data_IF_399411776472
#
_entry.id   IF_399411776472
#
_cell.length_a   1.000
_cell.length_b   1.000
_cell.length_c   1.000
_cell.angle_alpha   90.00
_cell.angle_beta   90.00
_cell.angle_gamma   90.00
#
_symmetry.space_group_name_H-M   'P 1'
#
loop_
_entity.id
_entity.type
_entity.pdbx_description
1 polymer ?
#
# COMPACT_ATOMS: atom_id res chain seq x y z
N UNK A 1 7.63 -9.30 13.33
CA UNK A 1 7.74 -8.82 12.26
C UNK A 1 8.08 -7.55 12.60
N UNK A 2 9.52 -6.86 12.01
CA UNK A 2 9.87 -5.70 11.80
C UNK A 2 9.04 -4.70 10.53
N UNK A 3 8.04 -3.79 10.94
CA UNK A 3 7.55 -2.94 10.16
C UNK A 3 8.42 -2.61 9.09
N UNK A 4 9.52 -2.68 8.69
CA UNK A 4 10.68 -2.86 7.76
C UNK A 4 10.38 -3.40 6.27
N UNK A 5 9.93 -5.19 6.90
CA UNK A 5 9.93 -6.03 6.12
C UNK A 5 8.79 -6.05 5.18
N UNK A 6 7.97 -5.49 6.50
CA UNK A 6 6.47 -5.32 5.72
C UNK A 6 6.39 -4.10 4.69
N UNK A 7 7.40 -3.14 5.14
CA UNK A 7 7.40 -1.79 3.56
C UNK A 7 8.15 -2.49 2.23
N UNK A 8 8.98 -3.16 2.45
CA UNK A 8 9.72 -3.56 1.47
C UNK A 8 8.67 -4.70 0.80
N UNK A 9 8.16 -6.21 1.25
CA UNK A 9 7.28 -6.66 0.75
C UNK A 9 5.76 -5.98 0.05
N UNK A 10 5.60 -4.84 0.66
CA UNK A 10 4.67 -4.05 0.16
C UNK A 10 4.67 -3.16 -1.22
N UNK A 11 6.38 -2.92 -1.07
CA UNK A 11 7.14 -1.86 -2.21
C UNK A 11 6.81 -2.67 -3.15
N UNK A 12 7.21 -4.37 -3.12
CA UNK A 12 7.00 -5.26 -4.34
C UNK A 12 5.71 -5.51 -4.61
N UNK A 13 4.72 -5.59 -4.12
CA UNK A 13 3.34 -5.98 -4.20
C UNK A 13 3.08 -5.01 -4.87
N UNK A 14 3.02 -3.47 -4.67
CA UNK A 14 3.15 -2.12 -5.72
C UNK A 14 3.78 -2.47 -6.85
N UNK A 15 5.40 -2.23 -7.03
CA UNK A 15 5.72 -2.63 -8.67
C UNK A 15 5.14 -3.68 -9.57
N UNK A 16 4.83 -5.29 -8.61
CA UNK A 16 4.02 -6.04 -9.24
C UNK A 16 2.35 -5.39 -9.56
N UNK A 17 1.52 -4.90 -8.74
CA UNK A 17 0.12 -4.34 -9.60
C UNK A 17 0.54 -3.33 -10.75
N UNK A 18 1.98 -2.45 -10.25
CA UNK A 18 1.93 -1.35 -11.74
C UNK A 18 2.29 -2.26 -13.17
N UNK A 19 2.65 -3.62 -13.04
CA UNK A 19 2.98 -4.00 -14.13
C UNK A 19 1.78 -3.98 -15.26
N UNK A 20 2.57 -3.84 -16.75
CA UNK A 20 1.23 -4.01 -17.45
C UNK A 20 0.60 -5.26 -17.36
N UNK A 21 -0.91 -5.52 -17.61
CA UNK A 21 -1.81 -6.78 -18.12
C UNK A 21 -2.75 -6.57 -18.60
N UNK A 22 -2.97 -7.82 -19.20
CA UNK A 22 -3.83 -7.69 -20.35
C UNK A 22 -4.97 -8.19 -20.24
N UNK A 23 -6.01 -7.16 -20.94
CA UNK A 23 -7.34 -7.63 -20.92
C UNK A 23 -7.96 -7.40 -21.88
N UNK A 24 -8.69 -8.44 -22.46
CA UNK A 24 -8.79 -8.65 -24.08
C UNK A 24 -7.57 -8.30 -24.55
N UNK A 25 -8.03 -7.22 -25.28
CA UNK A 25 -7.46 -6.47 -26.69
C UNK A 25 -6.37 -5.23 -26.17
N UNK A 26 -6.47 -5.10 -24.99
CA UNK A 26 -5.85 -3.96 -24.10
C UNK A 26 -4.94 -3.76 -23.73
N UNK A 27 -3.69 -3.52 -22.73
CA UNK A 27 -2.42 -4.14 -22.10
C UNK A 27 -2.85 -2.25 -21.25
N UNK A 28 -3.38 -2.30 -19.82
CA UNK A 28 -3.74 -1.46 -19.25
C UNK A 28 -2.52 -1.59 -18.09
N UNK A 29 -2.26 -0.64 -17.32
CA UNK A 29 -1.57 -0.19 -16.34
C UNK A 29 -2.54 -0.08 -15.17
N UNK A 30 -2.28 -0.14 -14.13
CA UNK A 30 -2.96 0.18 -12.98
C UNK A 30 -1.68 1.32 -12.45
N UNK A 31 -2.33 2.20 -10.70
CA UNK A 31 -1.66 2.40 -9.84
C UNK A 31 -2.02 2.04 -8.83
N UNK A 32 -1.50 1.51 -7.39
CA UNK A 32 -1.65 0.84 -6.55
C UNK A 32 -1.22 2.00 -5.50
N UNK A 33 -1.61 2.21 -4.11
CA UNK A 33 -1.02 2.56 -2.99
C UNK A 33 -1.55 1.86 -1.83
N UNK A 34 -0.33 1.82 -0.94
CA UNK A 34 -0.75 0.92 0.20
C UNK A 34 -0.83 1.79 1.27
N UNK A 35 -1.59 1.27 1.99
CA UNK A 35 -1.35 2.23 3.91
C UNK A 35 -0.86 0.61 4.62
N UNK A 36 0.33 1.02 5.13
CA UNK A 36 0.99 0.08 6.25
C UNK A 36 0.28 0.70 7.83
N UNK A 37 0.07 -0.31 8.99
CA UNK A 37 0.10 -0.08 10.32
C UNK A 37 0.85 -1.12 11.06
N UNK A 38 1.83 -1.28 11.67
CA UNK A 38 2.10 -2.10 12.78
C UNK A 38 1.28 -2.04 13.81
N UNK A 39 1.74 -3.41 14.17
CA UNK A 39 1.12 -3.45 16.09
C UNK A 39 2.38 -3.96 16.47
N UNK A 40 2.54 -4.16 17.63
CA UNK A 40 1.76 -3.05 18.74
C UNK A 40 2.13 -1.34 18.47
N UNK A 41 2.85 -1.02 17.49
CA UNK A 41 3.92 0.49 17.73
C UNK A 41 2.85 1.50 17.37
N UNK A 42 1.79 1.11 16.11
CA UNK A 42 0.57 2.17 15.86
C UNK A 42 -0.34 2.29 16.96
N UNK A 43 -1.21 1.13 17.09
CA UNK A 43 -2.26 0.58 18.05
C UNK A 43 -2.48 -1.10 18.51
N UNK A 44 -3.18 -0.77 19.54
CA UNK A 44 -3.25 -2.38 20.28
C UNK A 44 -4.48 -2.75 19.91
N UNK A 45 -5.53 -1.99 18.99
CA UNK A 45 -6.83 -2.17 19.25
C UNK A 45 -6.91 -2.64 17.53
N UNK A 46 -7.75 -3.19 16.97
CA UNK A 46 -8.21 -3.41 15.76
C UNK A 46 -8.66 -2.44 14.89
N UNK A 47 -9.95 -1.48 15.56
CA UNK A 47 -10.53 -0.60 14.80
C UNK A 47 -9.31 0.36 14.54
N UNK A 48 -8.57 0.77 15.86
CA UNK A 48 -7.71 2.07 15.35
C UNK A 48 -6.46 1.53 14.72
N UNK A 49 -5.90 0.41 14.69
CA UNK A 49 -5.38 -0.25 13.65
C UNK A 49 -5.49 -0.26 12.09
N UNK A 50 -6.83 -0.27 11.74
CA UNK A 50 -7.80 0.33 10.47
C UNK A 50 -8.03 1.67 10.18
N UNK A 51 -7.80 2.25 10.99
CA UNK A 51 -8.11 3.80 10.58
C UNK A 51 -6.17 4.54 10.48
N UNK A 52 -5.81 3.78 11.42
CA UNK A 52 -4.06 4.30 10.95
C UNK A 52 -3.55 3.54 9.74
N UNK A 53 -3.67 2.29 9.40
CA UNK A 53 -3.82 1.78 8.14
C UNK A 53 -4.56 2.71 6.73
N UNK A 54 -5.69 2.82 7.10
CA UNK A 54 -6.24 4.14 6.17
C UNK A 54 -5.67 5.46 5.61
N UNK A 55 -5.64 6.09 6.62
CA UNK A 55 -4.81 7.10 7.17
C UNK A 55 -3.41 7.33 6.27
N UNK A 56 -2.82 6.45 6.46
CA UNK A 56 -1.67 5.85 5.49
C UNK A 56 -2.08 5.74 4.37
N UNK A 57 -3.07 4.81 3.92
CA UNK A 57 -3.13 5.07 2.73
C UNK A 57 -3.58 5.96 1.57
N UNK A 58 -4.20 7.06 2.65
CA UNK A 58 -4.45 8.24 2.14
C UNK A 58 -3.52 9.38 1.21
N UNK A 59 -2.08 8.95 2.33
CA UNK A 59 -1.41 10.01 2.00
C UNK A 59 -0.43 9.18 1.00
N UNK A 60 -0.60 7.68 1.01
CA UNK A 60 0.16 7.48 -0.35
C UNK A 60 -0.43 7.52 -1.48
N UNK A 61 -1.75 7.47 -2.05
CA UNK A 61 -2.58 7.78 -2.87
C UNK A 61 -2.32 9.06 -3.23
N UNK A 62 -1.94 10.06 -2.45
CA UNK A 62 -1.85 11.20 -3.33
C UNK A 62 -0.63 11.73 -4.18
N UNK A 63 -0.84 12.84 -4.95
CA UNK A 63 0.38 12.64 -5.99
C UNK A 63 1.51 12.95 -5.50
N UNK A 64 2.77 12.71 -5.61
CA UNK A 64 4.14 12.87 -5.52
C UNK A 64 4.25 14.62 -5.97
N UNK A 65 4.86 15.88 -5.20
CA UNK A 65 4.81 16.90 -5.90
C UNK A 65 6.12 16.50 -6.31
N UNK A 66 6.05 17.51 -7.37
CA UNK A 66 7.18 17.13 -8.56
C UNK A 66 8.60 17.81 -7.87
#
# INVERSE_FOLDING_TARGET
MRLEHAANHTQLLADHLHQLFDQRENRLSCRASIGLAGYPDHHRDAPEMLKAADMALHRAKMPRAN
#
